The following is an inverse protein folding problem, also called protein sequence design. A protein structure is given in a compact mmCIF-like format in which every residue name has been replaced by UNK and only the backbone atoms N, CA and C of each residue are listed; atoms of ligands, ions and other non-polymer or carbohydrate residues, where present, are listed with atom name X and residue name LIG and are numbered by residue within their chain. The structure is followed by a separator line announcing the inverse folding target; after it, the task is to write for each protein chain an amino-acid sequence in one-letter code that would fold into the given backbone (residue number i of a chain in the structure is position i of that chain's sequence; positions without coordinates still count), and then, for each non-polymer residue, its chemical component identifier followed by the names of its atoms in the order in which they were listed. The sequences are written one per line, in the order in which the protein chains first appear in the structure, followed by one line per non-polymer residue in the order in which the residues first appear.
data_IF_809354801968
#
_entry.id   IF_809354801968
#
_cell.length_a   1.000
_cell.length_b   1.000
_cell.length_c   1.000
_cell.angle_alpha   90.00
_cell.angle_beta   90.00
_cell.angle_gamma   90.00
#
_symmetry.space_group_name_H-M   'P 1'
#
loop_
_entity.id
_entity.type
_entity.pdbx_description
1 polymer ?
#
# COMPACT_ATOMS: atom_id res chain seq x y z
N UNK A 1 -10.25 -15.89 35.70
CA UNK A 1 -12.27 -16.23 35.55
C UNK A 1 -12.87 -15.33 34.89
N UNK A 2 -13.62 -15.68 33.90
CA UNK A 2 -14.36 -14.75 33.21
C UNK A 2 -15.47 -13.96 33.80
N UNK A 3 -15.31 -12.42 34.03
CA UNK A 3 -16.16 -11.50 35.18
C UNK A 3 -17.62 -11.48 34.41
N UNK A 4 -17.79 -11.95 33.43
CA UNK A 4 -19.13 -11.39 32.64
C UNK A 4 -19.92 -12.96 33.42
N UNK A 5 -19.58 -13.82 33.18
CA UNK A 5 -19.65 -15.65 32.96
C UNK A 5 -19.48 -16.46 34.64
N UNK A 6 -18.36 -15.58 35.11
CA UNK A 6 -17.98 -16.47 36.28
C UNK A 6 -17.65 -17.63 36.01
N UNK A 7 -17.34 -18.19 35.30
CA UNK A 7 -16.53 -19.34 34.80
C UNK A 7 -14.57 -19.15 34.83
N UNK A 8 -14.25 -20.21 35.13
CA UNK A 8 -12.93 -20.50 34.93
C UNK A 8 -12.47 -20.25 33.18
N UNK A 9 -11.66 -19.60 32.83
CA UNK A 9 -11.41 -19.74 31.27
C UNK A 9 -10.60 -21.16 31.20
N UNK A 10 -10.48 -22.44 30.21
CA UNK A 10 -9.70 -23.44 30.17
C UNK A 10 -8.33 -22.80 29.59
N UNK A 11 -7.91 -21.93 30.02
CA UNK A 11 -6.40 -21.22 28.93
C UNK A 11 -6.24 -21.68 28.02
N UNK A 12 -5.39 -21.09 27.07
CA UNK A 12 -5.05 -21.12 25.88
C UNK A 12 -4.99 -22.50 25.78
N UNK A 13 -5.47 -23.03 24.21
CA UNK A 13 -5.44 -24.73 24.00
C UNK A 13 -4.36 -24.73 23.91
N UNK A 14 -3.65 -26.04 24.54
CA UNK A 14 -2.29 -26.56 24.80
C UNK A 14 -2.38 -27.89 23.80
N UNK A 15 -1.91 -27.80 22.17
CA UNK A 15 -1.76 -28.26 21.47
C UNK A 15 -2.17 -27.77 20.03
N UNK A 16 -1.31 -28.85 18.95
CA UNK A 16 -1.47 -28.31 17.82
C UNK A 16 -2.75 -27.65 17.20
N UNK A 17 -3.31 -26.74 16.62
CA UNK A 17 -4.58 -26.30 16.24
C UNK A 17 -4.61 -26.86 15.00
N UNK A 18 -5.39 -28.21 14.24
CA UNK A 18 -5.70 -28.56 13.03
C UNK A 18 -6.84 -27.88 12.52
N UNK A 19 -6.93 -27.09 11.67
CA UNK A 19 -7.98 -26.62 10.89
C UNK A 19 -7.86 -27.49 9.79
N UNK A 20 -9.28 -28.74 9.53
CA UNK A 20 -9.56 -29.15 8.32
C UNK A 20 -10.38 -28.08 7.55
N UNK A 21 -9.59 -27.60 6.29
CA UNK A 21 -10.12 -27.55 4.82
C UNK A 21 -10.35 -27.85 4.24
N UNK A 22 -10.86 -28.99 4.19
CA UNK A 22 -11.50 -29.83 3.29
C UNK A 22 -12.94 -29.62 3.31
N UNK A 23 -13.26 -29.64 1.72
CA UNK A 23 -14.80 -29.39 1.19
C UNK A 23 -15.76 -30.04 2.10
N UNK A 24 -15.61 -31.06 2.98
CA UNK A 24 -16.44 -31.41 4.28
C UNK A 24 -17.14 -30.21 5.49
N UNK A 25 -15.66 -29.75 5.55
CA UNK A 25 -15.72 -28.35 6.33
C UNK A 25 -16.85 -27.57 5.87
N UNK A 26 -17.48 -27.04 4.67
CA UNK A 26 -18.21 -26.14 4.18
C UNK A 26 -19.51 -26.48 4.23
N UNK A 27 -19.87 -27.51 4.44
CA UNK A 27 -21.35 -28.07 4.49
C UNK A 27 -21.41 -28.14 6.60
N UNK A 28 -21.63 -26.55 7.07
CA UNK A 28 -21.58 -26.78 8.82
C UNK A 28 -22.66 -27.81 9.02
N UNK A 29 -21.99 -27.84 10.41
CA UNK A 29 -23.18 -28.89 11.36
C UNK A 29 -24.48 -28.40 11.26
N UNK A 30 -25.08 -29.30 10.71
CA UNK A 30 -26.29 -29.31 10.61
C UNK A 30 -27.00 -29.29 12.19
N UNK A 31 -27.29 -27.93 13.08
CA UNK A 31 -27.53 -28.36 14.07
C UNK A 31 -29.64 -28.77 14.02
N UNK A 32 -29.56 -30.36 14.47
CA UNK A 32 -31.06 -30.48 14.77
C UNK A 32 -31.58 -29.55 15.91
N UNK A 33 -32.82 -28.82 15.40
CA UNK A 33 -33.60 -28.40 15.43
C UNK A 33 -34.81 -28.90 16.12
N UNK A 34 -35.08 -29.26 17.28
CA UNK A 34 -36.81 -29.55 17.60
C UNK A 34 -37.79 -28.67 17.38
N UNK A 35 -38.86 -29.04 16.43
CA UNK A 35 -39.91 -27.84 16.52
C UNK A 35 -40.52 -27.66 17.60
N UNK A 36 -40.81 -26.46 17.69
CA UNK A 36 -41.84 -25.64 19.03
C UNK A 36 -42.56 -24.82 18.30
N UNK A 37 -44.05 -25.04 18.83
CA UNK A 37 -45.35 -24.22 17.94
C UNK A 37 -45.61 -22.71 18.11
N UNK A 38 -46.04 -22.28 17.03
CA UNK A 38 -46.58 -20.63 17.20
C UNK A 38 -47.64 -20.44 17.88
N UNK A 39 -47.22 -19.07 18.35
CA UNK A 39 -47.93 -18.17 18.85
C UNK A 39 -48.01 -16.56 18.52
N UNK A 40 -49.23 -16.39 18.58
CA UNK A 40 -49.48 -14.80 17.76
C UNK A 40 -48.85 -13.41 18.51
N UNK A 41 -48.77 -12.42 17.76
CA UNK A 41 -47.98 -11.09 17.69
C UNK A 41 -48.43 -10.56 18.87
N UNK A 42 -47.05 -9.85 20.04
CA UNK A 42 -46.93 -9.19 20.98
C UNK A 42 -46.41 -8.12 20.53
N UNK A 43 -46.27 -6.53 20.39
CA UNK A 43 -45.45 -5.40 20.32
C UNK A 43 -44.29 -5.54 20.91
N UNK A 44 -43.66 -5.40 20.62
CA UNK A 44 -41.96 -5.39 21.27
C UNK A 44 -41.28 -3.91 20.88
N UNK A 45 -41.40 -2.91 22.16
CA UNK A 45 -39.93 -2.26 22.47
C UNK A 45 -39.10 -2.20 21.56
N UNK A 46 -38.64 -1.48 20.55
CA UNK A 46 -37.14 -1.52 20.22
C UNK A 46 -36.71 -0.41 21.39
N UNK A 47 -35.83 -0.81 22.50
CA UNK A 47 -34.67 0.28 22.84
C UNK A 47 -33.96 0.81 22.07
N UNK A 48 -33.77 1.08 21.76
CA UNK A 48 -32.42 2.43 20.90
C UNK A 48 -31.08 1.64 21.82
N UNK A 49 -30.13 0.82 21.31
CA UNK A 49 -28.69 0.92 21.60
C UNK A 49 -28.30 2.00 21.58
N UNK A 50 -28.36 3.13 22.15
CA UNK A 50 -27.39 4.36 22.46
C UNK A 50 -26.05 3.60 22.37
N UNK A 51 -25.34 3.62 21.11
CA UNK A 51 -24.22 4.01 20.53
C UNK A 51 -23.25 5.00 20.73
N UNK A 52 -22.89 6.17 21.71
CA UNK A 52 -22.39 6.92 22.46
C UNK A 52 -21.86 7.76 20.77
N UNK A 53 -22.51 8.76 20.42
CA UNK A 53 -21.83 9.56 19.01
C UNK A 53 -20.47 10.44 19.71
N UNK A 54 -19.63 9.54 19.17
CA UNK A 54 -18.32 10.60 19.41
C UNK A 54 -18.24 11.74 18.16
N UNK A 55 -18.19 12.81 18.89
CA UNK A 55 -18.24 13.86 17.70
C UNK A 55 -17.13 13.87 17.06
N UNK A 56 -17.19 13.29 15.43
CA UNK A 56 -16.01 13.37 14.83
C UNK A 56 -16.14 14.32 14.19
N UNK A 57 -15.45 15.61 15.02
CA UNK A 57 -14.89 17.03 14.40
C UNK A 57 -13.40 16.65 14.12
N UNK A 58 -12.91 16.74 12.75
CA UNK A 58 -11.48 16.94 12.34
C UNK A 58 -11.01 17.75 13.87
N UNK A 59 -10.30 17.12 15.44
CA UNK A 59 -9.99 18.38 15.70
C UNK A 59 -8.73 18.74 15.03
N UNK A 60 -8.19 20.39 15.51
CA UNK A 60 -7.29 21.11 15.29
C UNK A 60 -5.82 20.40 15.07
N UNK A 61 -5.88 19.09 15.99
CA UNK A 61 -4.96 17.78 16.14
C UNK A 61 -5.03 17.13 15.16
N UNK A 62 -6.14 16.80 14.21
CA UNK A 62 -6.29 15.92 13.32
C UNK A 62 -5.68 16.77 12.48
N UNK A 63 -5.88 17.78 11.73
CA UNK A 63 -5.61 19.01 10.77
C UNK A 63 -4.22 19.21 10.66
N UNK A 64 -3.38 19.37 11.59
CA UNK A 64 -2.13 19.48 11.90
C UNK A 64 -1.51 18.52 11.92
N UNK A 65 -1.72 17.50 12.11
CA UNK A 65 -1.25 16.03 11.91
C UNK A 65 -1.04 15.28 10.61
N UNK A 66 -1.96 16.06 9.59
CA UNK A 66 -2.09 15.18 8.53
C UNK A 66 -1.67 16.15 7.36
N UNK A 67 -1.49 17.79 7.90
CA UNK A 67 -0.14 18.68 7.13
C UNK A 67 0.75 18.19 7.73
N UNK A 68 1.32 17.43 8.78
CA UNK A 68 2.51 16.97 8.26
C UNK A 68 2.89 15.61 7.78
N UNK A 69 1.51 14.82 8.15
CA UNK A 69 1.35 13.36 6.65
C UNK A 69 1.40 13.94 5.47
N UNK A 70 0.80 14.64 4.82
CA UNK A 70 0.70 15.06 3.56
C UNK A 70 2.39 16.09 3.16
N UNK A 71 2.50 16.91 4.26
CA UNK A 71 4.31 17.79 4.27
C UNK A 71 5.18 16.44 3.85
N UNK A 72 5.41 15.11 4.65
CA UNK A 72 6.29 14.18 4.66
C UNK A 72 6.22 13.41 2.91
N UNK A 73 4.52 13.32 2.53
CA UNK A 73 4.57 12.70 1.38
C UNK A 73 4.17 13.35 0.19
N UNK A 74 4.52 14.64 0.44
CA UNK A 74 4.76 15.77 -0.75
C UNK A 74 5.58 16.59 -0.80
N UNK A 75 6.52 16.96 0.02
CA UNK A 75 7.52 18.01 0.73
C UNK A 75 8.49 18.05 -0.85
N UNK A 76 9.25 17.16 -1.88
CA UNK A 76 10.00 17.20 -2.87
C UNK A 76 9.64 16.81 -4.77
N UNK A 77 8.72 16.28 -4.36
CA UNK A 77 8.30 15.26 -5.93
C UNK A 77 7.06 16.05 -6.52
N UNK A 78 5.77 16.54 -5.75
CA UNK A 78 4.99 16.82 -6.15
C UNK A 78 4.20 18.44 -6.54
N UNK A 79 5.07 19.20 -5.92
CA UNK A 79 5.04 20.35 -5.50
C UNK A 79 5.13 21.31 -6.99
N UNK A 80 5.63 20.53 -8.07
CA UNK A 80 5.39 21.10 -9.30
C UNK A 80 4.90 20.67 -10.27
N UNK A 81 3.57 21.54 -10.16
CA UNK A 81 2.13 21.50 -10.73
C UNK A 81 2.99 20.72 -12.61
N UNK A 82 2.70 19.27 -12.54
CA UNK A 82 2.40 18.66 -13.57
C UNK A 82 1.60 18.78 -14.84
N UNK A 83 1.10 20.27 -14.91
CA UNK A 83 -0.05 20.68 -15.44
C UNK A 83 -1.52 20.19 -15.41
N UNK A 84 -1.66 20.04 -14.32
CA UNK A 84 -2.69 19.00 -13.49
C UNK A 84 -3.04 18.90 -12.33
N UNK A 85 -3.48 20.54 -11.76
CA UNK A 85 -4.11 20.64 -10.13
C UNK A 85 -4.30 19.49 -9.62
N UNK A 86 -3.35 19.61 -7.82
CA UNK A 86 -3.49 18.96 -6.72
C UNK A 86 -3.69 17.61 -6.94
N UNK A 87 -2.46 16.79 -6.54
CA UNK A 87 -2.33 15.35 -6.10
C UNK A 87 -3.62 14.50 -5.54
N UNK A 88 -3.86 13.50 -5.62
CA UNK A 88 -4.96 12.71 -5.26
C UNK A 88 -4.90 12.93 -3.58
N UNK A 89 -3.61 12.59 -3.23
CA UNK A 89 -3.57 13.03 -1.67
C UNK A 89 -3.98 14.00 -1.36
N UNK A 90 -3.71 15.66 -1.42
CA UNK A 90 -4.22 17.04 -1.76
C UNK A 90 -5.29 17.09 -1.94
N UNK A 91 -6.20 16.48 -2.42
CA UNK A 91 -7.87 16.28 -2.53
C UNK A 91 -8.45 15.47 -1.14
N UNK A 92 -7.56 14.40 -0.43
CA UNK A 92 -8.35 13.65 0.41
C UNK A 92 -9.03 14.18 1.96
N UNK A 93 -8.75 15.78 1.60
CA UNK A 93 -9.30 16.17 2.65
C UNK A 93 -11.18 16.63 1.93
N UNK A 94 -11.07 16.78 1.04
CA UNK A 94 -11.77 17.40 0.42
C UNK A 94 -13.10 16.16 0.58
N UNK A 95 -12.31 14.90 -0.02
CA UNK A 95 -13.28 13.66 -0.02
C UNK A 95 -14.00 13.46 1.36
N UNK A 96 -12.87 13.40 2.08
CA UNK A 96 -13.58 12.96 3.62
C UNK A 96 -14.12 13.95 4.48
N UNK A 97 -14.35 15.18 3.93
CA UNK A 97 -15.07 16.30 4.52
C UNK A 97 -16.47 16.08 4.33
N UNK A 98 -17.33 14.99 3.17
CA UNK A 98 -18.56 14.63 2.43
C UNK A 98 -19.03 13.85 3.49
N UNK A 99 -18.32 13.74 4.69
CA UNK A 99 -18.83 12.67 5.90
C UNK A 99 -19.67 11.65 5.36
N UNK A 100 -19.87 11.18 4.27
CA UNK A 100 -20.15 9.63 3.85
C UNK A 100 -19.93 8.64 3.88
N UNK A 101 -18.44 8.93 3.62
CA UNK A 101 -17.74 8.12 3.61
C UNK A 101 -16.80 7.51 5.04
N UNK A 102 -17.17 6.61 6.25
CA UNK A 102 -17.09 6.03 7.44
C UNK A 102 -15.31 5.72 7.33
N UNK A 103 -15.43 4.64 5.81
CA UNK A 103 -14.63 3.67 5.99
C UNK A 103 -13.07 4.66 5.43
N UNK A 104 -13.16 5.29 4.57
CA UNK A 104 -12.31 6.45 4.13
C UNK A 104 -11.85 6.89 5.76
N UNK A 105 -12.35 7.92 6.31
CA UNK A 105 -12.41 8.92 7.37
C UNK A 105 -11.30 7.46 8.30
N UNK A 106 -11.60 6.30 8.79
CA UNK A 106 -11.06 5.96 9.51
C UNK A 106 -10.20 5.43 9.15
N UNK A 107 -9.53 4.83 7.94
CA UNK A 107 -7.94 4.22 7.30
C UNK A 107 -6.94 5.57 7.02
N UNK A 108 -7.86 6.53 6.68
CA UNK A 108 -6.54 7.97 6.88
C UNK A 108 -6.69 8.32 8.78
N UNK A 109 -7.25 8.25 9.27
CA UNK A 109 -6.65 8.29 11.13
C UNK A 109 -6.04 7.66 11.33
N UNK A 110 -5.97 6.17 10.83
CA UNK A 110 -5.48 5.04 11.58
C UNK A 110 -4.24 5.56 10.71
N UNK A 111 -3.83 5.88 9.36
CA UNK A 111 -2.58 5.75 8.82
C UNK A 111 -1.84 7.42 9.35
N UNK A 112 -2.38 8.33 9.56
CA UNK A 112 -1.83 9.38 10.16
C UNK A 112 -1.52 8.97 11.67
N UNK A 113 -2.24 8.46 12.27
CA UNK A 113 -2.36 8.29 13.55
C UNK A 113 -0.78 6.89 13.85
N UNK A 114 -0.68 6.08 13.29
CA UNK A 114 0.62 5.43 12.73
C UNK A 114 1.92 6.13 12.28
N UNK A 115 1.61 7.16 11.52
CA UNK A 115 3.09 7.92 10.97
C UNK A 115 3.22 8.66 12.53
N UNK A 116 2.63 9.48 13.23
CA UNK A 116 2.56 9.94 14.49
C UNK A 116 3.00 9.08 15.81
N UNK A 117 2.70 7.97 15.52
CA UNK A 117 2.70 6.46 16.52
C UNK A 117 4.97 6.63 16.21
N UNK A 118 5.14 6.43 15.40
CA UNK A 118 6.85 6.20 14.75
C UNK A 118 7.39 7.41 14.82
N UNK A 119 6.68 8.91 14.06
CA UNK A 119 7.48 9.81 14.31
C UNK A 119 8.00 10.11 15.46
N UNK A 120 7.04 9.87 16.66
CA UNK A 120 7.46 10.56 18.12
C UNK A 120 7.72 9.47 19.12
N UNK A 121 7.64 7.98 18.36
CA UNK A 121 8.24 7.16 19.20
C UNK A 121 7.51 6.60 20.58
N UNK A 122 5.49 6.92 19.89
CA UNK A 122 4.94 6.45 20.85
C UNK A 122 3.86 5.28 20.54
N UNK A 123 4.22 4.47 21.38
CA UNK A 123 3.79 2.69 21.41
C UNK A 123 2.03 2.92 21.84
N UNK A 124 1.69 3.91 22.64
CA UNK A 124 -0.07 4.12 21.95
C UNK A 124 -0.52 4.97 21.27
N UNK A 125 -0.19 5.85 20.62
CA UNK A 125 -0.21 6.17 19.36
C UNK A 125 0.02 4.67 18.74
N UNK A 126 0.54 4.13 18.51
CA UNK A 126 1.05 3.18 17.65
C UNK A 126 -0.28 1.99 17.98
N UNK A 127 -0.53 1.33 19.14
CA UNK A 127 -1.66 0.73 19.25
C UNK A 127 -2.91 1.34 18.97
N UNK A 128 -2.92 2.91 19.12
CA UNK A 128 -4.51 3.31 18.78
C UNK A 128 -4.12 3.03 17.17
N UNK A 129 -3.29 3.39 16.51
CA UNK A 129 -3.30 3.03 14.91
C UNK A 129 -3.79 2.16 14.47
N UNK A 130 -3.67 0.83 15.29
CA UNK A 130 -4.01 -0.49 14.69
C UNK A 130 -5.67 -0.76 15.24
N UNK A 131 -6.02 -0.33 15.91
CA UNK A 131 -7.85 -0.11 16.34
C UNK A 131 -8.14 0.44 15.49
N UNK A 132 -8.02 1.82 15.25
CA UNK A 132 -8.56 2.33 13.69
C UNK A 132 -8.38 1.38 12.76
N UNK A 133 -7.06 0.72 12.19
CA UNK A 133 -6.85 0.00 11.01
C UNK A 133 -8.22 -1.47 10.85
N UNK A 134 -8.23 -1.70 12.04
CA UNK A 134 -9.22 -2.62 12.21
C UNK A 134 -10.45 -2.03 11.85
N UNK A 135 -10.83 -0.78 12.78
CA UNK A 135 -12.22 -0.62 12.49
C UNK A 135 -12.59 0.10 10.80
N UNK A 136 -11.26 0.60 10.28
CA UNK A 136 -11.79 0.97 9.15
C UNK A 136 -12.02 -0.41 8.28
N UNK A 137 -10.38 -1.95 8.45
CA UNK A 137 -11.21 -2.43 7.70
C UNK A 137 -12.63 -3.16 7.54
N UNK A 138 -13.38 -3.75 9.19
CA UNK A 138 -14.40 -4.06 9.35
C UNK A 138 -15.68 -3.00 8.36
N UNK A 139 -15.34 -1.46 8.43
CA UNK A 139 -16.66 -0.71 7.82
C UNK A 139 -16.44 -1.02 5.99
N UNK A 140 -15.00 -0.81 5.96
CA UNK A 140 -14.82 -1.28 4.34
C UNK A 140 -15.37 -2.19 3.50
N UNK A 141 -15.04 -3.28 4.49
CA UNK A 141 -15.89 -4.62 4.46
C UNK A 141 -17.36 -4.53 4.44
N UNK A 142 -18.20 -4.04 5.43
CA UNK A 142 -19.35 -3.52 5.53
C UNK A 142 -20.11 -2.88 3.88
N UNK A 143 -19.26 -2.19 3.70
CA UNK A 143 -19.79 -1.19 2.49
C UNK A 143 -19.37 -2.23 0.76
N UNK A 144 -18.24 -2.85 1.19
CA UNK A 144 -18.56 -4.01 0.00
C UNK A 144 -19.22 -5.38 -0.04
N UNK A 145 -19.83 -5.65 1.14
CA UNK A 145 -20.60 -6.54 1.58
C UNK A 145 -22.16 -6.34 0.91
N UNK A 146 -22.42 -4.95 1.38
CA UNK A 146 -23.91 -4.33 0.95
C UNK A 146 -24.27 -3.56 -0.43
N UNK A 147 -23.23 -3.87 -1.83
CA UNK A 147 -23.67 -3.57 -2.92
C UNK A 147 -23.35 -4.46 -3.53
N UNK A 148 -24.91 -4.32 -4.29
CA UNK A 148 -25.36 -5.71 -5.13
C UNK A 148 -25.98 -4.77 -6.13
N UNK A 149 -25.97 -3.30 -6.32
CA UNK A 149 -26.96 -2.43 -8.04
C UNK A 149 -26.41 -1.31 -8.31
N UNK A 150 -25.05 -1.04 -7.62
CA UNK A 150 -23.93 0.33 -8.48
C UNK A 150 -22.44 0.10 -9.69
N UNK A 151 -22.87 0.44 -10.14
CA UNK A 151 -21.25 0.12 -10.89
C UNK A 151 -21.20 1.65 -10.41
N UNK A 152 -21.32 2.43 -9.58
CA UNK A 152 -20.61 3.81 -9.22
C UNK A 152 -20.13 3.48 -8.29
N UNK A 153 -18.41 2.72 -8.35
CA UNK A 153 -17.27 3.10 -7.38
C UNK A 153 -16.95 4.27 -6.99
N UNK A 154 -17.33 4.64 -5.78
CA UNK A 154 -17.09 5.80 -5.06
C UNK A 154 -15.57 5.86 -5.46
N UNK A 155 -14.88 6.96 -5.60
CA UNK A 155 -13.27 7.38 -5.34
C UNK A 155 -13.17 6.96 -3.83
N UNK A 156 -13.66 7.13 -2.92
CA UNK A 156 -13.55 6.53 -1.55
C UNK A 156 -13.28 5.16 -1.04
N UNK A 157 -13.66 4.16 -1.92
CA UNK A 157 -13.31 2.71 -1.67
C UNK A 157 -11.97 2.65 -2.29
N UNK A 158 -11.60 3.38 -3.47
CA UNK A 158 -10.63 2.91 -3.62
C UNK A 158 -9.50 3.65 -3.13
N UNK A 159 -9.32 5.35 -2.97
CA UNK A 159 -9.10 5.58 -1.50
C UNK A 159 -8.72 5.10 -0.23
N UNK A 160 -10.03 4.24 0.22
CA UNK A 160 -10.11 3.58 1.65
C UNK A 160 -9.25 2.43 1.36
N UNK A 161 -8.90 1.74 -0.11
CA UNK A 161 -7.88 0.95 -0.14
C UNK A 161 -6.57 1.01 -0.06
N UNK A 162 -6.24 2.26 -0.91
CA UNK A 162 -4.86 2.91 -1.36
C UNK A 162 -4.67 3.39 0.37
N UNK A 163 -5.58 3.84 1.19
CA UNK A 163 -4.88 4.16 2.55
C UNK A 163 -4.64 3.05 3.76
N UNK A 164 -5.28 1.99 3.38
CA UNK A 164 -5.13 0.89 4.17
C UNK A 164 -4.06 0.33 3.93
N UNK A 165 -3.10 0.71 2.27
CA UNK A 165 -1.94 0.47 2.26
C UNK A 165 -0.59 1.13 2.45
N UNK A 166 -1.09 2.61 3.00
CA UNK A 166 -0.01 3.00 3.44
C UNK A 166 0.12 2.71 5.31
N UNK A 167 -0.81 2.42 6.00
CA UNK A 167 -1.26 2.10 7.04
C UNK A 167 0.17 0.44 6.79
N UNK A 168 -0.10 -0.23 5.98
CA UNK A 168 0.75 -1.37 6.45
C UNK A 168 2.19 -1.26 5.72
N UNK A 169 2.51 -0.18 4.67
CA UNK A 169 3.71 -0.31 4.21
C UNK A 169 4.66 0.50 5.72
N UNK A 170 3.70 1.31 6.43
CA UNK A 170 4.43 1.88 7.81
C UNK A 170 4.38 1.10 9.06
N UNK A 171 3.43 0.33 8.94
CA UNK A 171 3.27 -0.63 10.43
C UNK A 171 2.44 -1.67 9.55
N UNK A 172 3.64 -2.90 8.93
CA UNK A 172 2.68 -4.46 8.64
C UNK A 172 2.56 -5.31 9.63
N UNK A 173 0.91 -5.40 9.09
CA UNK A 173 0.10 -6.67 9.89
C UNK A 173 0.86 -7.84 9.48
N UNK A 174 0.87 -7.79 8.66
CA UNK A 174 1.36 -9.32 7.28
C UNK A 174 2.11 -8.96 6.68
N UNK A 175 2.91 -9.75 6.25
CA UNK A 175 4.11 -9.98 4.88
C UNK A 175 3.05 -9.86 3.59
N UNK A 176 2.12 -10.04 3.33
CA UNK A 176 0.79 -9.98 2.18
C UNK A 176 -0.13 -8.96 2.18
N UNK A 177 -0.44 -8.55 2.94
CA UNK A 177 -2.10 -7.25 3.74
C UNK A 177 -1.25 -5.97 3.16
N UNK A 178 0.08 -5.70 2.65
CA UNK A 178 0.17 -4.38 1.68
C UNK A 178 -0.48 -4.85 0.11
N UNK A 179 0.07 -5.65 0.09
CA UNK A 179 -0.13 -6.34 -1.37
C UNK A 179 -1.66 -6.45 -1.87
N UNK A 180 -2.59 -6.89 -0.67
CA UNK A 180 -3.76 -7.42 -0.88
C UNK A 180 -4.64 -6.07 -0.47
N UNK A 181 -4.20 -5.00 -0.36
CA UNK A 181 -4.88 -3.56 -0.28
C UNK A 181 -4.95 -2.92 -2.03
N UNK A 182 -3.36 -3.19 -2.22
CA UNK A 182 -3.11 -2.95 -3.44
C UNK A 182 -3.90 -3.58 -4.87
N UNK A 183 -3.82 -4.80 -4.31
CA UNK A 183 -4.54 -5.73 -5.32
C UNK A 183 -6.19 -5.76 -5.35
N UNK A 184 -6.54 -5.42 -3.69
CA UNK A 184 -8.04 -4.90 -3.93
C UNK A 184 -8.61 -3.72 -3.96
N UNK A 185 -7.27 -2.48 -4.31
CA UNK A 185 -7.83 -1.37 -5.05
C UNK A 185 -7.29 -1.64 -6.74
N UNK A 186 -7.14 -2.25 -7.05
CA UNK A 186 -6.92 -2.72 -8.90
C UNK A 186 -8.54 -3.38 -9.09
N UNK A 187 -8.43 -4.57 -8.33
CA UNK A 187 -10.15 -5.20 -8.64
C UNK A 187 -11.30 -3.84 -8.81
N UNK A 188 -11.17 -3.11 -7.56
CA UNK A 188 -12.09 -1.92 -8.01
C UNK A 188 -11.95 -1.22 -8.94
N UNK A 189 -10.95 -0.75 -9.83
CA UNK A 189 -11.03 -0.30 -10.67
C UNK A 189 -11.14 -0.86 -12.00
N UNK A 190 -11.26 -2.48 -11.73
CA UNK A 190 -12.04 -3.55 -12.85
C UNK A 190 -13.14 -3.06 -13.34
N UNK A 191 -14.15 -2.73 -12.08
CA UNK A 191 -15.83 -3.20 -11.49
C UNK A 191 -15.93 -1.63 -12.21
N UNK A 192 -14.87 -0.76 -11.81
CA UNK A 192 -15.59 0.73 -12.06
C UNK A 192 -15.34 1.26 -14.11
N UNK A 193 -14.77 0.29 -14.50
CA UNK A 193 -14.34 0.24 -16.42
C UNK A 193 -13.50 1.75 -16.37
N UNK A 194 -13.13 1.79 -17.80
CA UNK A 194 -12.09 2.61 -18.05
C UNK A 194 -12.67 4.06 -18.08
N UNK A 195 -13.97 4.35 -18.64
CA UNK A 195 -14.64 6.07 -18.61
C UNK A 195 -14.44 6.96 -17.51
N UNK A 196 -14.69 6.35 -16.17
CA UNK A 196 -14.27 7.61 -14.80
C UNK A 196 -12.54 7.53 -14.62
N UNK A 197 -11.91 6.54 -15.51
CA UNK A 197 -10.53 6.56 -14.80
C UNK A 197 -9.77 7.54 -15.98
N UNK A 198 -9.99 8.18 -17.07
CA UNK A 198 -9.61 9.31 -17.74
C UNK A 198 -9.01 10.66 -16.91
N UNK A 199 -10.08 11.37 -15.88
CA UNK A 199 -9.57 12.47 -15.59
C UNK A 199 -9.87 12.50 -13.78
N UNK A 200 -9.15 13.39 -13.36
CA UNK A 200 -9.35 13.59 -11.50
C UNK A 200 -9.26 12.99 -10.87
N UNK A 201 -9.46 12.75 -9.39
CA UNK A 201 -8.98 11.77 -8.34
C UNK A 201 -8.63 10.54 -9.26
N UNK A 202 -9.87 9.77 -9.73
CA UNK A 202 -9.57 8.54 -9.74
C UNK A 202 -8.52 8.05 -11.02
N UNK A 203 -8.36 8.81 -11.61
CA UNK A 203 -7.19 9.03 -12.38
C UNK A 203 -5.89 8.64 -11.96
N UNK A 204 -5.62 9.72 -11.05
CA UNK A 204 -4.34 9.82 -10.30
C UNK A 204 -4.49 8.58 -9.18
N UNK A 205 -5.41 7.89 -8.85
CA UNK A 205 -5.64 6.71 -7.88
C UNK A 205 -5.11 5.32 -8.87
N UNK A 206 -5.56 5.75 -10.31
CA UNK A 206 -5.25 4.37 -10.92
C UNK A 206 -3.82 4.31 -11.28
N UNK A 207 -2.60 5.15 -11.40
CA UNK A 207 -1.95 5.56 -11.98
C UNK A 207 -1.09 5.23 -10.53
N UNK A 208 -1.40 5.65 -9.46
CA UNK A 208 -0.78 5.04 -8.16
C UNK A 208 -0.63 3.85 -7.96
N UNK A 209 -2.25 3.16 -7.84
CA UNK A 209 -2.84 1.86 -8.37
C UNK A 209 -1.64 0.97 -8.61
N UNK A 210 -1.49 1.12 -10.14
CA UNK A 210 -0.72 0.10 -11.24
C UNK A 210 1.39 0.61 -10.72
N UNK A 211 1.48 1.85 -10.29
CA UNK A 211 2.79 2.24 -10.25
C UNK A 211 3.01 0.96 -8.81
N UNK A 212 2.17 0.98 -7.74
CA UNK A 212 2.71 0.15 -6.47
C UNK A 212 2.39 -1.17 -7.50
N UNK A 213 0.76 -1.84 -8.02
CA UNK A 213 1.22 -2.94 -8.22
C UNK A 213 2.62 -3.70 -9.26
N UNK A 214 2.98 -2.51 -9.39
CA UNK A 214 4.36 -2.60 -10.36
C UNK A 214 5.65 -3.50 -9.31
N UNK A 215 5.31 -2.32 -8.21
CA UNK A 215 6.53 -2.64 -7.12
C UNK A 215 5.80 -3.80 -6.31
N UNK A 216 5.19 -4.48 -6.71
CA UNK A 216 4.71 -5.35 -6.05
C UNK A 216 4.91 -6.74 -6.45
N UNK A 217 4.69 -6.59 -8.10
CA UNK A 217 5.62 -7.51 -9.08
C UNK A 217 6.78 -7.81 -8.96
N UNK A 218 7.76 -6.73 -8.85
CA UNK A 218 9.79 -6.67 -8.77
C UNK A 218 9.21 -7.04 -7.11
N UNK A 219 8.86 -6.47 -6.13
CA UNK A 219 9.38 -7.00 -5.09
C UNK A 219 8.61 -8.40 -4.40
N UNK A 220 8.03 -8.87 -5.12
CA UNK A 220 7.65 -10.44 -4.94
C UNK A 220 8.04 -11.36 -5.88
N UNK A 221 8.62 -11.20 -6.79
CA UNK A 221 8.97 -12.18 -7.87
C UNK A 221 8.08 -13.05 -8.38
N UNK A 222 6.81 -12.17 -8.01
CA UNK A 222 5.32 -13.12 -8.70
C UNK A 222 4.94 -12.88 -10.49
N UNK A 223 4.83 -13.65 -11.27
CA UNK A 223 4.44 -13.60 -12.37
C UNK A 223 2.92 -13.56 -12.66
N UNK A 224 2.32 -13.27 -11.39
CA UNK A 224 0.75 -13.43 -11.52
C UNK A 224 0.36 -11.65 -12.17
N UNK A 225 0.83 -10.27 -12.18
CA UNK A 225 0.48 -9.31 -12.93
C UNK A 225 0.90 -9.25 -14.64
N UNK A 226 0.38 -9.83 -15.28
CA UNK A 226 0.32 -9.96 -16.75
C UNK A 226 -0.02 -8.43 -17.29
N UNK A 227 0.81 -7.57 -16.82
CA UNK A 227 1.02 -5.73 -17.54
C UNK A 227 2.35 -5.76 -17.66
N UNK A 228 2.42 -4.87 -18.65
CA UNK A 228 3.72 -4.60 -19.14
C UNK A 228 3.72 -3.21 -18.50
N UNK A 229 4.48 -2.73 -18.18
CA UNK A 229 4.68 -1.74 -17.58
C UNK A 229 5.02 -0.48 -18.35
N UNK A 230 5.33 -0.91 -19.66
CA UNK A 230 5.18 0.36 -20.74
C UNK A 230 3.91 0.87 -20.95
N UNK A 231 2.84 -0.65 -21.08
CA UNK A 231 1.50 -0.28 -20.65
C UNK A 231 0.54 0.25 -19.60
N UNK A 232 1.60 0.38 -18.50
CA UNK A 232 1.02 1.06 -17.34
C UNK A 232 1.40 2.32 -17.54
N UNK A 233 2.54 2.57 -17.44
CA UNK A 233 3.09 4.11 -17.49
C UNK A 233 3.26 4.98 -18.46
N UNK A 234 3.43 5.16 -19.70
CA UNK A 234 3.73 5.44 -20.49
C UNK A 234 2.01 5.67 -21.74
N UNK A 235 1.17 4.48 -22.15
CA UNK A 235 0.34 4.10 -22.58
C UNK A 235 -0.91 4.41 -22.28
N UNK A 236 -1.23 4.83 -21.13
CA UNK A 236 -2.36 5.04 -20.48
C UNK A 236 -2.72 6.51 -20.29
N UNK A 237 -1.59 7.46 -20.27
CA UNK A 237 -1.41 8.86 -19.88
C UNK A 237 -1.08 10.36 -20.81
N UNK A 238 -1.61 11.13 -20.37
CA UNK A 238 -1.52 12.05 -21.63
C UNK A 238 -0.81 13.29 -20.81
N UNK A 239 0.50 12.23 -19.59
CA UNK A 239 1.05 13.27 -19.27
C UNK A 239 2.56 13.53 -20.20
N UNK A 240 2.17 15.22 -20.68
CA UNK A 240 3.39 15.67 -21.25
C UNK A 240 5.19 15.19 -20.52
N UNK A 241 5.29 15.01 -19.10
CA UNK A 241 5.92 15.13 -18.38
C UNK A 241 6.15 13.94 -17.23
N UNK A 242 6.24 12.62 -17.02
CA UNK A 242 6.26 11.57 -15.86
C UNK A 242 7.07 12.24 -14.72
N UNK A 243 6.25 12.32 -13.46
CA UNK A 243 7.08 11.99 -12.49
C UNK A 243 8.34 11.22 -12.36
N UNK A 244 9.55 11.62 -11.78
CA UNK A 244 10.67 10.97 -11.74
C UNK A 244 10.56 9.40 -11.26
N UNK A 245 9.59 9.33 -10.17
CA UNK A 245 9.62 7.92 -9.72
C UNK A 245 8.64 6.91 -10.45
N UNK A 246 8.32 7.42 -11.47
CA UNK A 246 7.54 6.79 -12.42
C UNK A 246 8.29 6.60 -13.43
N UNK A 247 9.02 7.29 -14.19
CA UNK A 247 10.15 7.15 -14.92
C UNK A 247 11.40 6.19 -14.64
N UNK A 248 11.62 6.23 -13.52
CA UNK A 248 12.93 5.20 -12.52
C UNK A 248 11.70 3.73 -12.76
N UNK A 249 10.82 3.53 -12.18
CA UNK A 249 9.94 2.43 -12.17
C UNK A 249 9.62 2.05 -13.92
N UNK A 250 9.71 2.66 -14.67
CA UNK A 250 9.48 2.28 -15.78
C UNK A 250 11.06 1.82 -16.20
N UNK A 251 12.31 2.05 -15.81
CA UNK A 251 13.68 1.76 -16.21
C UNK A 251 13.67 0.46 -15.09
N UNK A 252 13.47 0.33 -14.39
CA UNK A 252 13.41 -0.83 -13.22
C UNK A 252 12.61 -2.71 -13.89
N UNK A 253 11.25 -2.03 -14.14
CA UNK A 253 10.69 -3.09 -14.92
C UNK A 253 11.46 -3.45 -16.31
N UNK A 254 11.83 -2.38 -16.64
CA UNK A 254 12.76 -2.70 -18.29
C UNK A 254 14.36 -3.80 -18.06
N UNK A 255 14.41 -3.48 -17.06
CA UNK A 255 15.43 -4.15 -16.47
C UNK A 255 15.14 -5.69 -16.17
N UNK A 256 14.25 -5.47 -15.53
CA UNK A 256 13.78 -6.83 -14.96
C UNK A 256 13.65 -7.57 -15.99
N UNK A 257 12.58 -6.88 -16.49
CA UNK A 257 11.97 -7.57 -18.20
C UNK A 257 13.56 -8.14 -18.68
N UNK A 258 14.41 -7.50 -18.73
CA UNK A 258 15.60 -8.03 -19.65
C UNK A 258 16.32 -9.11 -19.34
N UNK A 259 15.95 -9.14 -17.74
CA UNK A 259 16.96 -10.04 -17.07
C UNK A 259 15.79 -11.51 -17.46
N UNK A 260 14.62 -11.03 -17.20
CA UNK A 260 13.68 -12.24 -17.59
C UNK A 260 13.59 -13.08 -19.20
N UNK A 261 14.14 -12.05 -20.32
CA UNK A 261 14.20 -12.63 -21.76
C UNK A 261 15.74 -13.10 -21.86
N UNK A 262 15.64 -14.92 -21.68
CA UNK A 262 16.19 -15.30 -21.74
C UNK A 262 17.36 -15.03 -23.64
N UNK A 263 16.51 -13.99 -24.40
CA UNK A 263 17.13 -14.08 -25.71
C UNK A 263 18.65 -13.94 -26.13
N UNK A 264 19.29 -14.92 -26.43
CA UNK A 264 20.97 -14.41 -26.78
C UNK A 264 21.14 -13.57 -28.35
N UNK A 265 20.21 -12.60 -27.76
CA UNK A 265 21.04 -11.43 -29.06
C UNK A 265 21.74 -10.28 -28.56
N UNK A 266 22.94 -10.59 -27.78
CA UNK A 266 23.73 -9.87 -27.37
C UNK A 266 23.97 -8.56 -27.07
N UNK A 267 23.88 -8.17 -28.71
CA UNK A 267 23.60 -6.75 -29.26
C UNK A 267 22.56 -5.83 -28.72
N UNK A 268 21.45 -6.14 -28.91
CA UNK A 268 20.30 -5.21 -28.77
C UNK A 268 20.19 -5.07 -27.72
N UNK A 269 20.60 -6.72 -26.37
CA UNK A 269 20.52 -6.54 -24.96
C UNK A 269 21.69 -5.20 -24.30
N UNK A 270 22.39 -5.29 -25.05
CA UNK A 270 23.79 -4.29 -24.24
C UNK A 270 23.17 -2.94 -24.67
N UNK A 271 22.49 -2.71 -26.14
CA UNK A 271 22.39 -1.66 -26.24
C UNK A 271 21.17 -1.12 -25.32
N UNK A 272 20.48 -1.84 -25.37
CA UNK A 272 18.80 -1.75 -24.20
C UNK A 272 19.51 -1.55 -22.79
N UNK A 273 20.73 -2.08 -22.75
CA UNK A 273 21.17 -1.51 -20.97
C UNK A 273 21.99 -0.61 -21.12
N UNK A 274 22.63 -0.03 -21.83
CA UNK A 274 23.42 1.28 -22.04
C UNK A 274 22.44 2.10 -21.99
N UNK A 275 21.02 2.26 -22.90
CA UNK A 275 20.13 3.37 -22.82
C UNK A 275 19.36 3.54 -21.32
N UNK A 276 18.87 2.54 -21.11
CA UNK A 276 18.52 2.26 -19.58
C UNK A 276 19.64 2.81 -18.25
N UNK A 277 20.45 2.48 -18.52
CA UNK A 277 21.56 3.08 -17.42
C UNK A 277 21.74 4.66 -17.45
N UNK A 278 21.70 4.93 -19.08
CA UNK A 278 22.10 6.46 -19.29
C UNK A 278 20.82 7.38 -18.64
N UNK A 279 19.62 6.82 -19.00
CA UNK A 279 18.34 7.42 -18.40
C UNK A 279 18.58 7.74 -17.17
N UNK A 280 19.07 6.40 -16.59
CA UNK A 280 19.00 6.13 -14.53
C UNK A 280 19.79 7.07 -13.99
N UNK A 281 21.07 7.68 -14.53
CA UNK A 281 22.12 8.55 -14.29
C UNK A 281 21.51 9.96 -14.51
N UNK A 282 21.03 10.00 -15.79
CA UNK A 282 20.43 11.45 -16.22
C UNK A 282 19.08 11.97 -15.02
N UNK A 283 18.44 10.81 -14.59
CA UNK A 283 17.13 11.26 -13.50
C UNK A 283 17.73 11.14 -12.09
N UNK A 284 19.09 10.71 -12.15
CA UNK A 284 19.42 11.09 -10.67
C UNK A 284 20.64 12.09 -10.67
N UNK A 285 21.02 12.81 -11.37
CA UNK A 285 21.80 14.15 -11.58
C UNK A 285 20.52 15.15 -11.64
N UNK A 286 19.35 14.96 -12.17
CA UNK A 286 18.21 15.89 -11.77
C UNK A 286 17.92 15.44 -10.33
N UNK A 287 17.67 14.34 -10.08
CA UNK A 287 17.41 14.71 -8.65
C UNK A 287 18.22 14.95 -7.43
N UNK A 288 19.51 14.37 -7.60
CA UNK A 288 20.51 15.76 -6.58
C UNK A 288 20.46 16.89 -6.77
N UNK A 289 20.74 17.18 -8.23
CA UNK A 289 20.58 18.96 -8.52
C UNK A 289 19.48 19.99 -8.04
N UNK A 290 18.24 19.14 -7.78
CA UNK A 290 16.93 19.74 -7.00
C UNK A 290 17.37 19.61 -5.44
N UNK A 291 18.36 18.81 -4.80
CA UNK A 291 18.25 19.03 -3.34
C UNK A 291 19.11 20.07 -2.96
N UNK A 292 20.09 20.52 -3.42
CA UNK A 292 21.08 21.10 -3.12
C UNK A 292 22.36 19.82 -2.58
N UNK A 293 23.46 20.48 -2.36
CA UNK A 293 24.28 19.63 -1.94
C UNK A 293 25.18 19.45 -0.42
N UNK A 294 23.67 19.29 0.21
CA UNK A 294 24.01 20.02 1.91
C UNK A 294 23.86 18.31 2.76
N UNK A 295 24.57 17.47 2.07
CA UNK A 295 25.03 16.06 2.99
C UNK A 295 26.48 15.93 3.32
N UNK A 296 26.83 16.29 4.05
CA UNK A 296 28.11 15.94 4.70
C UNK A 296 28.09 15.95 6.05
N UNK A 297 26.59 15.02 6.29
CA UNK A 297 26.34 14.53 7.39
C UNK A 297 26.93 12.92 7.15
N UNK A 298 28.01 12.22 8.24
CA UNK A 298 28.06 11.32 8.42
C UNK A 298 27.16 9.97 8.75
N UNK A 299 25.75 10.53 8.41
CA UNK A 299 24.42 9.28 8.98
C UNK A 299 23.67 9.81 7.85
N UNK A 300 23.23 9.03 7.12
CA UNK A 300 22.33 9.02 5.88
C UNK A 300 21.04 8.80 7.25
N UNK A 301 20.56 9.69 7.17
CA UNK A 301 19.46 10.54 7.26
C UNK A 301 18.18 11.02 6.32
N UNK A 302 17.42 10.06 5.97
CA UNK A 302 16.75 11.01 5.02
C UNK A 302 15.53 11.81 5.65
N UNK A 303 15.35 12.86 4.55
CA UNK A 303 14.84 14.17 5.03
C UNK A 303 13.13 13.87 5.42
N UNK A 304 12.51 13.02 4.33
CA UNK A 304 11.30 12.37 4.53
C UNK A 304 11.36 11.16 3.91
N UNK A 305 9.67 10.10 3.67
CA UNK A 305 10.11 9.23 3.22
C UNK A 305 9.97 8.97 1.75
N UNK A 306 9.21 9.52 0.99
CA UNK A 306 9.96 10.37 -0.39
C UNK A 306 11.15 10.01 -1.19
N UNK A 307 12.02 11.03 -0.46
CA UNK A 307 13.32 10.84 -0.29
C UNK A 307 13.71 9.67 -0.07
N UNK A 308 13.81 8.82 1.06
CA UNK A 308 14.06 7.86 1.21
C UNK A 308 13.35 6.65 -0.22
N UNK A 309 12.00 6.98 0.05
CA UNK A 309 12.23 5.85 -1.53
C UNK A 309 12.47 6.18 -2.50
N UNK A 310 12.63 7.09 -3.34
CA UNK A 310 13.41 7.76 -4.05
C UNK A 310 14.67 6.95 -4.32
N UNK A 311 15.83 7.50 -3.48
CA UNK A 311 16.78 6.76 -3.27
C UNK A 311 17.11 5.47 -3.18
N UNK A 312 15.71 4.31 -2.21
CA UNK A 312 16.02 3.38 -3.21
C UNK A 312 15.72 2.68 -4.42
N UNK A 313 14.71 3.30 -5.34
CA UNK A 313 14.40 3.23 -6.51
C UNK A 313 15.64 3.27 -7.44
N UNK A 314 16.40 4.38 -6.82
CA UNK A 314 17.68 4.65 -7.48
C UNK A 314 18.52 3.13 -7.49
N UNK A 315 18.33 2.90 -5.95
CA UNK A 315 19.41 1.76 -5.48
C UNK A 315 18.99 0.49 -6.25
N UNK A 316 17.81 0.39 -6.87
CA UNK A 316 17.55 -1.02 -6.97
C UNK A 316 17.76 -1.07 -8.39
N UNK A 317 17.23 0.52 -9.21
CA UNK A 317 17.93 0.33 -10.35
C UNK A 317 18.95 -0.03 -11.08
N UNK A 318 20.08 0.91 -10.25
CA UNK A 318 21.36 0.62 -10.01
C UNK A 318 21.90 -1.41 -10.04
N UNK A 319 21.13 -1.78 -8.79
CA UNK A 319 21.91 -3.36 -8.49
C UNK A 319 21.61 -3.90 -9.77
N UNK A 320 20.08 -3.31 -10.53
CA UNK A 320 19.15 -4.30 -11.34
C UNK A 320 20.69 -4.26 -12.76
N UNK A 321 20.79 -2.81 -13.01
CA UNK A 321 21.99 -2.57 -14.22
C UNK A 321 23.87 -3.07 -14.09
N UNK A 322 23.64 -3.44 -12.46
CA UNK A 322 25.18 -4.15 -12.10
C UNK A 322 25.26 -5.44 -12.48
N UNK A 323 24.00 -6.04 -11.98
CA UNK A 323 23.22 -7.86 -12.19
C UNK A 323 23.46 -8.12 -13.57
N UNK A 324 22.65 -7.61 -14.47
CA UNK A 324 22.94 -7.29 -15.63
C UNK A 324 23.61 -6.83 -16.78
N UNK A 325 25.21 -6.04 -16.65
CA UNK A 325 26.52 -6.01 -16.46
C UNK A 325 27.53 -6.63 -16.69
N UNK A 326 27.26 -7.06 -15.41
CA UNK A 326 28.35 -8.42 -15.18
C UNK A 326 28.83 -8.77 -13.64
N UNK A 327 28.12 -9.67 -12.95
CA UNK A 327 29.24 -10.38 -11.82
C UNK A 327 28.88 -9.80 -10.38
N UNK A 328 28.84 -10.74 -9.62
CA UNK A 328 27.90 -11.23 -7.77
C UNK A 328 28.15 -9.80 -6.76
N UNK A 329 29.36 -8.97 -7.67
CA UNK A 329 29.63 -8.01 -5.97
C UNK A 329 28.49 -6.87 -5.94
N UNK A 330 27.21 -6.38 -6.55
CA UNK A 330 26.71 -5.53 -6.43
C UNK A 330 25.31 -6.20 -5.20
N UNK A 331 25.10 -7.49 -5.16
CA UNK A 331 24.02 -8.17 -4.39
C UNK A 331 23.83 -7.28 -2.73
N UNK A 332 25.43 -7.50 -2.11
CA UNK A 332 25.26 -7.41 -0.79
C UNK A 332 25.27 -6.06 -0.67
N UNK A 333 25.46 -4.91 -0.91
CA UNK A 333 25.06 -3.88 -0.37
C UNK A 333 23.31 -3.33 -1.06
N UNK A 334 22.48 -4.09 -0.95
CA UNK A 334 21.09 -3.92 -1.46
C UNK A 334 20.68 -4.79 -0.37
N UNK A 335 21.22 -5.93 0.03
CA UNK A 335 19.84 -6.49 1.90
C UNK A 335 20.84 -5.49 2.63
N UNK A 336 21.84 -4.81 2.62
CA UNK A 336 22.54 -3.87 3.58
C UNK A 336 21.49 -2.42 3.49
N UNK A 337 20.74 -2.29 2.72
CA UNK A 337 20.17 -1.09 2.49
C UNK A 337 18.21 -1.25 2.96
N UNK A 338 18.21 -2.37 2.57
CA UNK A 338 16.74 -2.56 3.42
C UNK A 338 16.65 -3.10 4.54
N UNK A 339 17.60 -3.93 5.06
CA UNK A 339 17.72 -4.29 6.38
C UNK A 339 17.96 -2.88 7.47
N UNK A 340 18.43 -1.49 6.92
CA UNK A 340 18.56 -0.36 7.55
C UNK A 340 17.03 0.02 7.57
N UNK A 341 15.80 -0.63 6.37
CA UNK A 341 14.46 0.23 6.29
C UNK A 341 14.26 -0.28 7.18
N UNK A 342 13.84 -1.65 7.75
CA UNK A 342 13.37 -2.29 8.90
C UNK A 342 13.28 -1.87 10.19
N UNK A 343 14.60 -1.09 10.55
CA UNK A 343 14.68 -0.97 11.44
C UNK A 343 14.08 0.97 11.89
N UNK A 344 14.00 1.53 10.59
CA UNK A 344 13.11 2.93 10.30
C UNK A 344 11.68 3.23 10.07
N UNK A 345 12.07 3.92 8.34
CA UNK A 345 10.59 4.34 8.07
C UNK A 345 9.53 3.60 7.35
N UNK A 346 9.48 2.61 6.51
CA UNK A 346 9.33 1.72 5.78
C UNK A 346 9.78 0.18 5.93
N UNK A 347 8.97 -0.32 7.57
CA UNK A 347 9.49 -1.71 7.63
C UNK A 347 8.59 -2.49 7.24
N UNK A 348 7.18 -2.75 6.60
CA UNK A 348 6.62 -3.24 5.90
C UNK A 348 7.13 -3.79 4.22
N UNK A 349 7.32 -2.60 3.46
CA UNK A 349 8.10 -2.42 2.31
C UNK A 349 9.80 -3.11 2.17
N UNK A 350 10.52 -3.15 3.20
CA UNK A 350 11.57 -3.93 3.84
C UNK A 350 11.09 -5.28 3.91
N UNK A 351 10.26 -5.69 4.90
CA UNK A 351 10.08 -6.96 5.09
C UNK A 351 9.83 -8.08 3.57
N UNK A 352 8.76 -7.32 2.82
CA UNK A 352 8.31 -7.48 1.77
C UNK A 352 9.56 -7.82 0.44
N UNK A 353 10.58 -7.11 0.64
CA UNK A 353 11.57 -7.11 -0.30
C UNK A 353 12.80 -7.84 -0.14
N UNK A 354 12.64 -7.87 1.19
CA UNK A 354 13.90 -9.31 2.47
C UNK A 354 13.74 -10.58 1.99
N UNK A 355 11.93 -10.79 2.26
CA UNK A 355 11.48 -12.13 1.89
C UNK A 355 11.40 -12.49 0.83
N UNK A 356 11.42 -11.82 -0.46
CA UNK A 356 11.50 -11.92 -2.03
C UNK A 356 12.86 -12.45 -2.30
N UNK A 357 14.08 -11.61 -1.31
CA UNK A 357 15.71 -12.15 -1.46
C UNK A 357 15.71 -13.60 -1.09
N UNK A 358 14.76 -13.54 0.16
CA UNK A 358 15.28 -15.27 1.06
C UNK A 358 14.94 -16.16 -0.25
N UNK A 359 13.31 -15.76 -0.77
CA UNK A 359 12.92 -17.00 -1.59
C UNK A 359 14.15 -17.12 -2.54
N UNK A 360 14.27 -16.20 -3.43
CA UNK A 360 15.51 -15.89 -4.35
C UNK A 360 16.87 -16.95 -4.33
N UNK A 361 17.17 -17.01 -2.94
CA UNK A 361 18.37 -17.77 -2.51
C UNK A 361 17.84 -19.23 -2.05
N UNK A 362 16.49 -19.54 -2.15
CA UNK A 362 16.53 -20.60 -1.63
C UNK A 362 16.05 -21.48 -3.14
N UNK A 363 15.73 -20.64 -4.28
CA UNK A 363 15.40 -21.56 -5.36
C UNK A 363 16.96 -21.33 -6.69
N UNK A 364 17.87 -21.08 -6.11
CA UNK A 364 19.43 -21.01 -6.71
C UNK A 364 20.19 -22.21 -5.53
#
# INVERSE_FOLDING_TARGET
MCERTGKICPGPPEGPLIVDMTAKAQTGMRRRYKAVSKSSPGSINIKACRFDSVSLMPTATTTSFFENFLGFFTTDGEGKDIRNRLTWLQRIPQLVSSRSDRALVLALEATATAYGGIMSSNTNLTHKAHELYGTALHAHQAVLQQRGSSNDIAVHLVSTSVMLSFFEAMQATTADAYRAHIYGAARLFEVTGPGECGFGVLCQLFYHVRTQMLFVKIATCSYLVPLSAKKILRDTLLYEDPPMIQQLMCCITALHDLQASNTEVSGLRVHNLVALQSTVEELWREYTSRKGTDHAAKTVSFVDAFTALTSAYFSAARILLGVSSSGRSHRLSAVDLFEGWTKRSMPGISALALDAISRRNLAN
#
